data_IF_489594798080
#
_entry.id   IF_489594798080
#
_cell.length_a   1.000
_cell.length_b   1.000
_cell.length_c   1.000
_cell.angle_alpha   90.00
_cell.angle_beta   90.00
_cell.angle_gamma   90.00
#
_symmetry.space_group_name_H-M   'P 1'
#
loop_
_entity.id
_entity.type
_entity.pdbx_description
1 polymer ?
#
# COMPACT_ATOMS: atom_id res chain seq x y z
N UNK A 1 16.62 -22.27 -5.17
CA UNK A 1 15.17 -22.13 -4.49
C UNK A 1 14.41 -23.69 -4.83
N UNK A 2 13.95 -24.50 -4.11
CA UNK A 2 12.69 -25.77 -4.69
C UNK A 2 11.33 -24.22 -5.33
N UNK A 3 11.23 -25.26 -6.35
CA UNK A 3 9.98 -24.87 -7.23
C UNK A 3 9.11 -24.14 -6.53
N UNK A 4 8.54 -25.23 -5.79
CA UNK A 4 7.36 -24.91 -4.61
C UNK A 4 7.60 -23.76 -3.67
N UNK A 5 8.72 -23.18 -3.31
CA UNK A 5 9.10 -21.99 -2.42
C UNK A 5 8.70 -20.62 -3.66
N UNK A 6 9.46 -20.69 -4.88
CA UNK A 6 8.85 -19.67 -5.66
C UNK A 6 7.47 -19.69 -5.88
N UNK A 7 6.52 -20.39 -6.25
CA UNK A 7 5.22 -20.23 -6.39
C UNK A 7 4.13 -19.76 -5.34
N UNK A 8 4.73 -20.05 -4.00
CA UNK A 8 4.16 -19.76 -3.02
C UNK A 8 4.13 -17.92 -3.06
N UNK A 9 5.54 -17.81 -3.31
CA UNK A 9 6.03 -16.50 -3.11
C UNK A 9 5.01 -15.54 -4.49
N UNK A 10 5.02 -16.01 -5.44
CA UNK A 10 4.52 -15.15 -6.61
C UNK A 10 2.84 -15.05 -5.54
N UNK A 11 2.51 -16.47 -5.73
CA UNK A 11 1.22 -16.33 -5.05
C UNK A 11 0.34 -15.51 -3.77
N UNK A 12 1.60 -15.13 -2.56
CA UNK A 12 1.58 -14.57 -1.52
C UNK A 12 1.53 -12.77 -2.34
N UNK A 13 2.37 -12.67 -3.41
CA UNK A 13 2.55 -11.18 -4.13
C UNK A 13 1.15 -11.22 -4.91
N UNK A 14 0.68 -11.65 -5.63
CA UNK A 14 -0.82 -11.53 -5.84
C UNK A 14 -1.96 -11.17 -5.23
N UNK A 15 -2.06 -12.05 -4.19
CA UNK A 15 -2.94 -12.18 -2.89
C UNK A 15 -3.10 -10.36 -2.36
N UNK A 16 -1.80 -10.49 -2.03
CA UNK A 16 -1.57 -8.90 -1.57
C UNK A 16 -1.98 -8.18 -2.16
N UNK A 17 -1.78 -7.88 -3.65
CA UNK A 17 -1.95 -7.21 -4.71
C UNK A 17 -3.50 -6.80 -4.86
N UNK A 18 -4.20 -8.10 -4.56
CA UNK A 18 -5.96 -7.93 -5.17
C UNK A 18 -6.05 -7.69 -3.32
N UNK A 19 -5.53 -7.32 -2.26
CA UNK A 19 -5.89 -7.09 -1.01
C UNK A 19 -6.05 -5.63 -1.25
N UNK A 20 -4.72 -5.30 -1.75
CA UNK A 20 -4.67 -3.48 -1.94
C UNK A 20 -5.34 -3.14 -2.76
N UNK A 21 -5.91 -3.38 -3.49
CA UNK A 21 -6.62 -3.23 -4.72
C UNK A 21 -8.01 -3.05 -4.25
N UNK A 22 -8.78 -3.70 -2.97
CA UNK A 22 -10.12 -3.69 -2.51
C UNK A 22 -9.86 -2.62 -1.57
N UNK A 23 -8.78 -2.46 -0.86
CA UNK A 23 -7.99 -1.24 0.20
C UNK A 23 -8.59 0.15 -0.31
N UNK A 24 -8.19 0.09 -1.59
CA UNK A 24 -8.20 1.21 -2.67
C UNK A 24 -9.88 1.27 -2.88
N UNK A 25 -10.21 0.44 -3.37
CA UNK A 25 -12.13 0.65 -4.18
C UNK A 25 -12.66 0.87 -2.67
N UNK A 26 -12.41 0.60 -1.32
CA UNK A 26 -12.71 0.71 0.16
C UNK A 26 -12.77 2.06 0.34
N UNK A 27 -11.80 2.61 0.05
CA UNK A 27 -10.88 4.27 0.21
C UNK A 27 -11.10 4.68 -0.56
N UNK A 28 -12.02 4.65 -1.69
CA UNK A 28 -12.81 5.57 -2.67
C UNK A 28 -14.16 5.97 -2.30
N UNK A 29 -14.82 4.63 -1.37
CA UNK A 29 -16.51 5.22 -1.34
C UNK A 29 -16.53 5.80 -0.19
N UNK A 30 -15.59 5.65 0.84
CA UNK A 30 -15.39 6.47 2.74
C UNK A 30 -14.79 7.93 2.42
N UNK A 31 -15.36 8.44 3.64
CA UNK A 31 -15.04 9.87 3.53
C UNK A 31 -14.38 10.18 5.43
N UNK A 32 -14.02 10.88 5.60
CA UNK A 32 -13.35 11.10 6.93
C UNK A 32 -12.39 10.44 7.58
N UNK A 33 -12.68 9.93 9.22
CA UNK A 33 -11.24 9.18 9.87
C UNK A 33 -11.59 7.50 9.08
N UNK A 34 -12.46 7.00 8.41
CA UNK A 34 -12.73 5.71 7.95
C UNK A 34 -11.75 6.00 6.44
N UNK A 35 -12.10 6.66 6.03
CA UNK A 35 -11.12 6.73 4.43
C UNK A 35 -9.36 6.37 4.97
N UNK A 36 -9.22 7.62 6.19
CA UNK A 36 -7.46 7.54 6.57
C UNK A 36 -7.60 6.25 6.92
N UNK A 37 -8.01 5.51 7.94
CA UNK A 37 -7.76 4.11 8.48
C UNK A 37 -7.48 3.03 7.08
N UNK A 38 -8.36 3.08 6.34
CA UNK A 38 -8.13 2.50 5.00
C UNK A 38 -7.04 2.64 4.34
N UNK A 39 -6.99 3.40 4.11
CA UNK A 39 -5.73 4.25 3.39
C UNK A 39 -3.93 3.95 4.18
N UNK A 40 -4.42 3.94 5.34
CA UNK A 40 -3.33 3.49 5.65
C UNK A 40 -2.94 2.08 6.06
N UNK A 41 -4.13 1.17 6.10
CA UNK A 41 -4.20 -0.34 5.70
C UNK A 41 -3.42 -0.39 4.13
N UNK A 42 -3.69 0.26 3.45
CA UNK A 42 -3.55 0.23 2.18
C UNK A 42 -1.99 0.21 1.93
N UNK A 43 -1.24 1.33 2.75
CA UNK A 43 -0.09 1.57 2.49
C UNK A 43 1.19 0.77 2.99
N UNK A 44 0.20 -0.16 4.42
CA UNK A 44 0.84 -1.30 4.80
C UNK A 44 1.25 -2.30 4.14
N UNK A 45 -0.30 -2.80 3.28
CA UNK A 45 -0.30 -3.62 2.04
C UNK A 45 0.84 -3.36 1.28
N UNK A 46 0.98 -2.36 0.76
CA UNK A 46 1.88 -1.98 -0.70
C UNK A 46 3.12 -1.77 0.15
N UNK A 47 4.00 -1.41 1.24
CA UNK A 47 4.63 -2.15 1.94
C UNK A 47 5.73 -3.80 2.02
N UNK A 48 4.34 -4.30 2.05
CA UNK A 48 4.14 -6.12 1.78
C UNK A 48 4.77 -6.61 0.68
N UNK A 49 3.81 -5.60 -0.45
CA UNK A 49 4.11 -5.96 -1.64
C UNK A 49 5.59 -6.03 -1.83
N UNK A 50 6.18 -4.91 -1.39
CA UNK A 50 7.38 -4.02 -1.97
C UNK A 50 8.45 -5.21 -1.55
N UNK A 51 7.95 -5.71 0.04
CA UNK A 51 9.31 -6.51 0.25
C UNK A 51 9.10 -8.21 -0.38
N UNK A 52 8.16 -8.78 -0.86
CA UNK A 52 7.95 -9.71 -1.59
C UNK A 52 8.24 -9.54 -2.84
N UNK A 53 8.52 -8.29 -3.14
CA UNK A 53 8.65 -8.20 -4.98
C UNK A 53 10.50 -8.14 -4.36
N UNK A 54 11.07 -6.95 -3.80
CA UNK A 54 12.71 -7.42 -3.45
C UNK A 54 13.41 -8.55 -3.34
N UNK A 55 12.09 -9.34 -2.10
CA UNK A 55 12.50 -11.07 -2.00
C UNK A 55 12.60 -11.84 -3.29
N UNK A 56 11.74 -11.89 -3.82
CA UNK A 56 11.69 -12.17 -5.67
C UNK A 56 12.95 -12.38 -6.50
N UNK A 57 13.15 -11.21 -6.11
CA UNK A 57 14.62 -10.09 -6.74
C UNK A 57 15.95 -10.85 -6.18
N UNK A 58 15.93 -11.11 -5.26
CA UNK A 58 17.20 -11.27 -4.08
C UNK A 58 17.40 -12.82 -3.99
N UNK A 59 16.30 -13.70 -4.20
CA UNK A 59 16.61 -15.46 -4.52
C UNK A 59 16.37 -15.61 -6.29
N UNK A 60 16.36 -14.62 -7.17
CA UNK A 60 16.69 -14.56 -8.53
C UNK A 60 15.65 -15.06 -9.07
N UNK A 61 14.46 -14.88 -8.96
CA UNK A 61 13.20 -15.55 -9.27
C UNK A 61 12.77 -14.30 -10.34
N UNK A 62 13.06 -12.96 -10.04
CA UNK A 62 12.42 -11.90 -10.35
C UNK A 62 14.09 -11.24 -11.31
N UNK A 63 13.88 -11.28 -13.05
CA UNK A 63 15.04 -10.71 -13.47
C UNK A 63 14.73 -9.23 -12.72
N UNK A 64 16.32 -8.82 -13.11
CA UNK A 64 16.23 -7.14 -12.22
C UNK A 64 15.91 -6.65 -13.24
N UNK A 65 15.75 -6.24 -14.36
CA UNK A 65 14.95 -5.04 -15.01
C UNK A 65 13.44 -5.34 -14.94
N UNK A 66 12.80 -6.58 -14.53
CA UNK A 66 11.36 -6.51 -13.93
C UNK A 66 11.37 -6.01 -12.36
N UNK A 67 12.11 -6.32 -12.30
CA UNK A 67 12.12 -6.09 -10.47
C UNK A 67 12.12 -4.33 -10.13
N UNK A 68 13.29 -3.71 -11.34
CA UNK A 68 13.19 -2.51 -11.69
C UNK A 68 11.70 -1.77 -11.84
N UNK A 69 11.29 -2.46 -12.95
CA UNK A 69 10.19 -1.82 -13.67
C UNK A 69 8.86 -1.97 -12.52
N UNK A 70 9.06 -2.74 -11.14
CA UNK A 70 8.16 -2.82 -10.82
C UNK A 70 8.17 -2.30 -9.09
N UNK A 71 9.72 -1.58 -8.84
CA UNK A 71 9.85 -0.73 -8.09
C UNK A 71 9.43 0.34 -7.85
N UNK A 72 9.82 0.84 -9.86
CA UNK A 72 9.34 2.10 -9.76
C UNK A 72 7.84 2.36 -9.72
N UNK A 73 7.24 1.29 -10.21
CA UNK A 73 5.84 1.77 -10.10
C UNK A 73 4.75 1.49 -8.61
N UNK A 74 5.85 0.98 -7.78
CA UNK A 74 5.26 0.94 -6.07
C UNK A 74 5.65 1.90 -5.43
N UNK A 75 6.95 2.80 -5.92
CA UNK A 75 7.08 3.73 -5.64
C UNK A 75 6.25 4.95 -5.70
N UNK A 76 5.39 4.84 -6.82
CA UNK A 76 4.83 5.46 -7.59
C UNK A 76 3.32 5.96 -6.79
N UNK A 77 2.97 4.31 -6.36
CA UNK A 77 1.88 4.15 -5.52
C UNK A 77 2.15 4.81 -4.35
N UNK A 78 3.11 4.71 -3.85
CA UNK A 78 3.72 4.97 -2.10
C UNK A 78 3.60 6.36 -2.43
N UNK A 79 4.00 7.15 -3.28
CA UNK A 79 3.93 8.87 -3.22
C UNK A 79 2.67 9.33 -3.60
N UNK A 80 1.83 8.94 -4.16
CA UNK A 80 0.16 8.46 -4.06
C UNK A 80 -0.68 8.45 -2.64
N UNK A 81 -0.28 7.12 -2.30
CA UNK A 81 -0.82 6.94 -0.92
C UNK A 81 -0.34 8.12 0.05
N UNK A 82 1.05 8.56 -0.12
CA UNK A 82 1.82 9.46 1.13
C UNK A 82 0.94 10.70 0.85
N UNK A 83 0.45 11.14 0.12
CA UNK A 83 -0.30 12.05 -0.69
C UNK A 83 -1.52 12.39 0.06
N UNK A 84 -2.48 11.42 -0.16
CA UNK A 84 -3.16 11.23 0.47
C UNK A 84 -3.69 11.34 1.78
N UNK A 85 -3.11 10.38 2.76
CA UNK A 85 -2.98 10.71 4.00
C UNK A 85 -2.58 11.76 4.26
N UNK A 86 -1.63 12.28 3.84
CA UNK A 86 -1.45 13.63 4.66
C UNK A 86 -2.24 14.79 4.22
N UNK A 87 -2.85 14.58 3.08
CA UNK A 87 -4.41 15.81 2.51
C UNK A 87 -5.12 15.17 4.21
N UNK A 88 -5.53 14.00 3.98
CA UNK A 88 -6.59 13.43 5.12
C UNK A 88 -6.30 13.80 6.80
N UNK A 89 -4.87 13.94 7.37
CA UNK A 89 -4.48 14.42 8.41
C UNK A 89 -4.36 15.31 8.46
N UNK A 90 -4.19 16.13 7.81
CA UNK A 90 -4.54 17.98 7.65
C UNK A 90 -5.31 18.41 7.96
N UNK A 91 -6.71 17.80 7.56
CA UNK A 91 -8.14 18.12 7.53
C UNK A 91 -8.69 18.32 9.27
N UNK A 92 -8.27 17.23 10.13
CA UNK A 92 -8.74 16.96 11.13
C UNK A 92 -7.82 18.04 12.03
N UNK A 93 -7.02 18.39 11.95
CA UNK A 93 -6.22 19.45 12.79
C UNK A 93 -7.17 20.98 12.27
N UNK A 94 -7.84 20.78 11.35
CA UNK A 94 -8.57 22.17 10.94
C UNK A 94 -9.98 22.39 11.92
N UNK A 95 -10.70 20.99 12.48
CA UNK A 95 -11.47 21.58 13.24
C UNK A 95 -11.44 21.87 14.94
N UNK A 96 -11.84 23.09 15.24
CA UNK A 96 -12.06 23.62 16.48
C UNK A 96 -12.11 22.65 17.61
N UNK A 97 -11.37 22.56 18.67
CA UNK A 97 -11.95 22.05 19.92
C UNK A 97 -13.33 22.24 20.32
N UNK A 98 -14.23 21.21 21.00
CA UNK A 98 -15.29 21.18 21.42
C UNK A 98 -15.44 22.53 22.65
N UNK A 99 -14.23 22.86 23.36
CA UNK A 99 -14.60 23.53 24.22
C UNK A 99 -14.58 25.15 23.95
N UNK A 100 -15.21 25.29 22.90
CA UNK A 100 -15.15 27.07 22.56
C UNK A 100 -16.81 26.64 22.15
N UNK A 101 -17.91 26.03 22.84
CA UNK A 101 -19.70 26.16 22.70
C UNK A 101 -20.04 26.07 24.23
N UNK A 102 -19.08 26.17 25.30
CA UNK A 102 -20.12 26.69 26.35
C UNK A 102 -18.97 27.49 27.16
#
# INVERSE_FOLDING_TARGET
>A
MPKRDRYALGLKIEQQTLDFFELIMMAYVKTGPSKLLILQKADLKLKMIKLFVRLAHDIKVLPTKRYIELEEKLLELGKMLGGWIKALTALKTKEPPLERLF
#
